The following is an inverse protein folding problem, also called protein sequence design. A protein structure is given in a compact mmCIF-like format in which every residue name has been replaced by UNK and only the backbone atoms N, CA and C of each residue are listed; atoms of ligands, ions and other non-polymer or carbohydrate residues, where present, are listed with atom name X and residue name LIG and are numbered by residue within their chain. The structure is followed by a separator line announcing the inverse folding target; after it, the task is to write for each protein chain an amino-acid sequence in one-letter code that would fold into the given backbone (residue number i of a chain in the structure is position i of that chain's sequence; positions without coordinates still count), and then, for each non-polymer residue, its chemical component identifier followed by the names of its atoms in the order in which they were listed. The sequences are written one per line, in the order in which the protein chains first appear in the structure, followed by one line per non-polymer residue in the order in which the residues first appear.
data_IF_399690069425
#
_entry.id   IF_399690069425
#
_cell.length_a   1.000
_cell.length_b   1.000
_cell.length_c   1.000
_cell.angle_alpha   90.00
_cell.angle_beta   90.00
_cell.angle_gamma   90.00
#
_symmetry.space_group_name_H-M   'P 1'
#
loop_
_entity.id
_entity.type
_entity.pdbx_description
1 polymer ?
#
# COMPACT_ATOMS: atom_id res chain seq x y z
N UNK A 1 -12.52 -5.28 6.91
CA UNK A 1 -12.30 -5.95 5.49
C UNK A 1 -10.87 -5.62 5.42
N UNK A 2 -10.02 -7.24 4.64
CA UNK A 2 -9.11 -7.21 4.30
C UNK A 2 -8.56 -6.73 2.91
N UNK A 3 -7.41 -6.07 3.02
CA UNK A 3 -6.81 -5.94 1.20
C UNK A 3 -5.38 -5.94 1.18
N UNK A 4 -5.59 -6.45 0.21
CA UNK A 4 -3.98 -6.59 -0.81
C UNK A 4 -3.80 -5.62 -1.37
N UNK A 5 -2.86 -4.60 -1.37
CA UNK A 5 -2.55 -2.72 -2.04
C UNK A 5 -1.12 -3.21 -2.84
N UNK A 6 -1.09 -3.11 -4.07
CA UNK A 6 0.05 -3.35 -4.82
C UNK A 6 0.15 -1.59 -5.08
N UNK A 7 1.33 -1.05 -4.75
CA UNK A 7 1.23 -0.01 -5.11
C UNK A 7 2.91 -0.12 -6.01
N UNK A 8 2.89 0.35 -7.10
CA UNK A 8 4.21 0.61 -8.30
C UNK A 8 4.20 2.27 -8.41
N UNK A 9 5.69 2.43 -8.77
CA UNK A 9 6.48 3.95 -8.92
C UNK A 9 7.20 3.79 -10.53
N UNK A 10 7.45 4.47 -11.04
CA UNK A 10 8.26 4.74 -12.38
C UNK A 10 9.53 4.53 -11.46
N UNK A 11 10.65 4.27 -12.29
CA UNK A 11 12.53 4.44 -11.40
C UNK A 11 12.60 5.61 -10.95
N UNK A 12 12.03 6.77 -12.02
CA UNK A 12 12.58 8.35 -12.07
C UNK A 12 11.65 8.85 -10.57
N UNK A 13 10.51 7.93 -10.48
CA UNK A 13 9.77 8.65 -9.09
C UNK A 13 10.33 7.49 -7.93
N UNK A 14 11.85 7.30 -7.76
CA UNK A 14 11.81 6.21 -6.79
C UNK A 14 12.28 7.30 -5.28
N UNK A 15 11.63 6.71 -4.16
CA UNK A 15 11.78 7.76 -3.43
C UNK A 15 12.99 7.24 -2.55
N UNK A 16 14.08 6.35 -3.03
CA UNK A 16 14.98 5.88 -2.70
C UNK A 16 16.09 6.53 -1.32
N UNK A 17 16.36 7.39 -1.91
CA UNK A 17 17.33 8.63 -1.65
C UNK A 17 16.37 9.77 -0.52
N UNK A 18 15.23 9.72 -1.16
CA UNK A 18 14.38 10.65 -0.23
C UNK A 18 13.00 10.07 0.25
N UNK A 19 13.34 9.79 1.62
CA UNK A 19 12.96 9.43 2.54
C UNK A 19 12.68 7.76 2.36
N UNK A 20 12.89 7.26 1.63
CA UNK A 20 12.45 5.73 1.60
C UNK A 20 10.65 5.23 1.03
N UNK A 21 11.19 3.84 1.54
CA UNK A 21 8.96 3.44 1.44
C UNK A 21 8.26 4.49 2.64
N UNK A 22 8.79 5.11 3.17
CA UNK A 22 7.88 6.26 4.22
C UNK A 22 7.50 7.28 3.39
N UNK A 23 8.30 7.53 2.28
CA UNK A 23 7.33 8.56 1.28
C UNK A 23 5.87 8.09 1.16
N UNK A 24 5.89 6.81 0.58
CA UNK A 24 4.66 6.80 -0.27
C UNK A 24 3.31 6.16 0.69
N UNK A 25 3.41 6.52 1.82
CA UNK A 25 2.10 5.98 2.58
C UNK A 25 2.22 6.42 3.78
N UNK A 26 1.33 6.70 4.78
CA UNK A 26 0.88 7.09 5.92
C UNK A 26 0.61 6.15 7.20
N UNK A 27 2.05 6.14 7.53
CA UNK A 27 1.98 5.06 8.87
C UNK A 27 0.67 5.45 9.99
N UNK A 28 0.42 6.56 9.77
CA UNK A 28 -0.91 7.02 11.23
C UNK A 28 -2.23 7.37 10.47
N UNK A 29 -2.60 6.79 9.26
CA UNK A 29 -3.87 7.25 8.51
C UNK A 29 -4.41 6.36 9.67
N UNK A 30 -5.86 7.19 10.26
CA UNK A 30 -6.63 6.51 10.71
C UNK A 30 -7.77 5.74 10.52
N UNK A 31 -8.29 4.31 11.17
CA UNK A 31 -9.00 3.27 10.11
C UNK A 31 -8.01 2.32 9.90
N UNK A 32 -7.04 2.62 9.52
CA UNK A 32 -6.47 1.43 8.25
C UNK A 32 -5.30 0.94 9.55
N UNK A 33 -5.46 -0.74 9.72
CA UNK A 33 -4.18 -0.76 10.02
C UNK A 33 -3.21 -2.11 9.59
N UNK A 34 -1.83 -1.69 9.18
CA UNK A 34 -1.31 -2.43 9.04
C UNK A 34 -0.72 -3.42 9.10
N UNK A 35 -1.17 -4.91 8.37
CA UNK A 35 -0.48 -6.22 9.09
C UNK A 35 0.36 -6.41 8.61
N UNK A 36 1.18 -6.17 6.99
CA UNK A 36 2.12 -6.26 6.67
C UNK A 36 2.74 -5.71 5.48
N UNK A 37 3.86 -5.51 5.27
CA UNK A 37 4.50 -4.62 4.45
C UNK A 37 5.32 -4.92 3.54
N UNK A 38 5.65 -5.46 2.12
CA UNK A 38 6.87 -6.10 1.41
C UNK A 38 7.30 -5.00 0.57
N UNK A 39 8.77 -4.69 0.25
CA UNK A 39 9.44 -4.33 -1.15
C UNK A 39 9.42 -5.47 -1.81
N UNK A 40 9.59 -5.47 -3.43
CA UNK A 40 9.68 -6.10 -4.42
C UNK A 40 11.34 -6.07 -4.15
N UNK A 41 11.90 -7.17 -4.33
CA UNK A 41 13.37 -7.26 -5.02
C UNK A 41 14.19 -6.64 -5.96
N UNK A 42 13.27 -7.08 -6.96
CA UNK A 42 13.89 -6.16 -8.41
C UNK A 42 12.84 -5.54 -8.91
N UNK A 43 11.73 -5.27 -8.70
CA UNK A 43 10.90 -3.66 -9.20
C UNK A 43 10.73 -2.72 -8.36
N UNK A 44 10.13 -1.79 -8.95
CA UNK A 44 9.37 -0.78 -7.87
C UNK A 44 8.00 -0.75 -7.73
N UNK A 45 7.86 -2.08 -7.00
CA UNK A 45 6.51 -2.08 -5.80
C UNK A 45 6.52 -2.37 -4.84
N UNK A 46 5.94 -1.94 -3.99
CA UNK A 46 5.76 -2.13 -2.29
C UNK A 46 3.81 -2.73 -2.68
N UNK A 47 4.34 -3.73 -1.48
CA UNK A 47 2.71 -4.68 -1.11
C UNK A 47 2.50 -4.49 0.00
N UNK A 48 1.40 -3.91 0.16
CA UNK A 48 0.92 -4.02 1.60
C UNK A 48 -0.25 -4.87 2.03
N UNK A 49 -0.38 -5.32 3.64
CA UNK A 49 -1.79 -6.14 3.63
C UNK A 49 -2.14 -5.12 4.62
N UNK A 50 -3.76 -4.55 4.42
CA UNK A 50 -4.22 -3.76 5.90
C UNK A 50 -5.67 -4.48 5.94
N UNK A 51 -5.92 -3.84 6.97
CA UNK A 51 -7.07 -4.07 7.46
C UNK A 51 -8.30 -2.86 7.58
N UNK A 52 -9.34 -2.89 6.90
CA UNK A 52 -10.16 -1.40 7.02
C UNK A 52 -11.50 -1.28 6.89
N UNK A 53 -12.35 -0.54 7.18
CA UNK A 53 -13.72 -0.46 6.86
C UNK A 53 -14.24 0.61 6.04
N UNK A 54 -12.84 1.25 5.12
CA UNK A 54 -13.03 2.81 5.09
C UNK A 54 -12.56 2.78 4.31
N UNK A 55 -12.81 3.32 2.44
CA UNK A 55 -12.35 3.50 1.60
C UNK A 55 -11.49 4.71 1.35
N UNK A 56 -12.13 5.28 2.11
CA UNK A 56 -11.43 7.04 2.35
C UNK A 56 -10.43 6.72 3.49
N UNK A 57 -10.02 6.21 4.36
CA UNK A 57 -9.11 6.08 5.25
C UNK A 57 -7.60 4.99 4.65
N UNK A 58 -8.08 3.96 3.04
CA UNK A 58 -7.42 3.66 2.83
C UNK A 58 -6.54 4.51 1.68
N UNK A 59 -7.33 5.45 1.33
CA UNK A 59 -7.04 6.66 0.29
C UNK A 59 -6.11 7.76 1.34
N UNK A 60 -6.60 7.89 2.89
CA UNK A 60 -5.75 9.02 3.15
C UNK A 60 -4.22 8.04 3.59
N UNK A 61 -4.19 6.44 3.64
CA UNK A 61 -3.22 5.69 3.81
C UNK A 61 -1.87 6.27 2.50
N UNK A 62 -2.96 6.08 1.49
CA UNK A 62 -1.71 5.87 0.35
C UNK A 62 -1.62 7.55 -0.17
N UNK A 63 -2.06 8.38 0.58
CA UNK A 63 -1.77 9.60 0.17
C UNK A 63 -0.03 9.87 -0.03
N UNK A 64 0.72 10.08 0.89
CA UNK A 64 2.03 10.28 0.62
C UNK A 64 2.73 9.94 -1.30
N UNK A 65 2.39 8.93 -1.60
CA UNK A 65 2.77 8.41 -2.81
C UNK A 65 1.81 8.56 -3.88
N UNK A 66 0.32 9.71 -4.05
CA UNK A 66 -0.59 9.72 -4.73
C UNK A 66 -0.39 10.24 -6.13
N UNK A 67 0.78 10.88 -5.93
CA UNK A 67 1.12 11.58 -7.15
C UNK A 67 2.27 11.13 -7.75
N UNK A 68 3.05 10.36 -7.63
CA UNK A 68 4.08 9.12 -8.06
C UNK A 68 4.07 7.86 -7.95
N UNK A 69 2.75 7.30 -7.67
CA UNK A 69 2.92 5.84 -7.48
C UNK A 69 1.38 5.45 -8.47
N UNK A 70 1.22 4.81 -8.63
CA UNK A 70 -0.33 3.79 -9.14
C UNK A 70 -0.64 2.68 -7.77
N UNK A 71 -1.83 2.35 -7.18
CA UNK A 71 -2.33 2.02 -6.20
C UNK A 71 -3.55 0.56 -6.81
N UNK A 72 -3.28 -0.57 -7.03
CA UNK A 72 -4.36 -1.59 -7.17
C UNK A 72 -4.34 -2.00 -5.41
N UNK A 73 -6.22 -1.65 -5.15
CA UNK A 73 -6.36 -2.06 -3.94
C UNK A 73 -7.51 -3.19 -4.04
N UNK A 74 -6.89 -4.48 -3.55
CA UNK A 74 -7.76 -5.98 -3.87
C UNK A 74 -8.43 -6.11 -2.68
N UNK A 75 -9.26 -6.60 -1.90
CA UNK A 75 -10.69 -6.95 -0.95
C UNK A 75 -9.94 -8.35 -1.37
N UNK A 76 -9.54 -9.27 -0.26
CA UNK A 76 -8.93 -10.60 -0.02
C UNK A 76 -9.20 -11.30 1.30
N UNK A 77 -9.38 -12.23 1.24
CA UNK A 77 -9.11 -13.69 2.36
C UNK A 77 -8.41 -14.05 3.07
N UNK A 78 -8.62 -14.85 4.04
CA UNK A 78 -7.33 -15.77 4.18
C UNK A 78 -7.41 -17.23 3.30
N UNK A 79 -8.23 -17.41 3.29
CA UNK A 79 -8.66 -18.63 2.40
C UNK A 79 -8.77 -18.45 1.12
N UNK A 80 -7.81 -18.94 0.35
CA UNK A 80 -7.53 -18.93 -1.12
C UNK A 80 -9.05 -19.37 -1.94
N UNK A 81 -9.89 -19.87 -1.56
CA UNK A 81 -10.90 -20.15 -1.94
C UNK A 81 -11.87 -20.48 -1.29
N UNK A 82 -13.01 -19.88 -0.90
CA UNK A 82 -14.17 -19.89 0.05
C UNK A 82 -14.94 -20.66 -0.47
N UNK A 83 -15.60 -21.06 0.88
CA UNK A 83 -16.43 -22.46 1.07
C UNK A 83 -17.52 -22.24 0.12
#
# INVERSE_FOLDING_TARGET
MLFLITQDHAPESCPKDVGGSKALYNPKAEGVTLKAMYGAFSEHVVYYVVESDSLDAIHEFLDPGWTSCTATVTPVREEAIGR
#
